data_IF_095802444882
#
_entry.id   IF_095802444882
#
_cell.length_a   1.000
_cell.length_b   1.000
_cell.length_c   1.000
_cell.angle_alpha   90.00
_cell.angle_beta   90.00
_cell.angle_gamma   90.00
#
_symmetry.space_group_name_H-M   'P 1'
#
loop_
_entity.id
_entity.type
_entity.pdbx_description
1 polymer ?
#
# COMPACT_ATOMS: atom_id res chain seq x y z
N UNK A 1 -39.70 46.18 -54.96
CA UNK A 1 -38.44 46.49 -54.98
C UNK A 1 -37.54 45.14 -54.32
N UNK A 2 -37.10 43.86 -55.48
CA UNK A 2 -37.06 43.02 -55.05
C UNK A 2 -35.53 42.50 -54.99
N UNK A 3 -34.62 41.83 -54.00
CA UNK A 3 -33.31 41.53 -54.17
C UNK A 3 -33.49 40.02 -53.99
N UNK A 4 -33.13 39.42 -55.24
CA UNK A 4 -32.60 38.06 -54.95
C UNK A 4 -31.14 38.21 -54.89
N UNK A 5 -30.96 37.16 -53.82
CA UNK A 5 -29.75 36.79 -53.22
C UNK A 5 -29.65 35.69 -53.72
N UNK A 6 -28.54 35.16 -54.77
CA UNK A 6 -28.35 34.17 -55.22
C UNK A 6 -27.41 32.69 -54.34
N UNK A 7 -26.90 32.22 -54.03
CA UNK A 7 -26.65 31.35 -53.36
C UNK A 7 -25.80 30.69 -54.02
N UNK A 8 -24.73 30.69 -54.08
CA UNK A 8 -23.42 29.41 -54.84
C UNK A 8 -23.66 27.94 -54.69
N UNK A 9 -23.30 27.30 -55.28
CA UNK A 9 -23.48 25.99 -55.38
C UNK A 9 -22.49 25.58 -53.89
N UNK A 10 -22.86 24.81 -53.40
CA UNK A 10 -22.28 23.76 -52.77
C UNK A 10 -21.48 22.75 -53.14
N UNK A 11 -19.62 23.05 -53.00
CA UNK A 11 -18.91 22.02 -53.50
C UNK A 11 -19.39 20.35 -52.47
N UNK A 12 -19.38 19.81 -53.14
CA UNK A 12 -19.01 18.29 -52.24
C UNK A 12 -17.90 18.06 -52.29
N UNK A 13 -17.80 17.84 -51.03
CA UNK A 13 -16.23 17.22 -50.17
C UNK A 13 -15.95 15.83 -51.04
N UNK A 14 -15.00 15.78 -51.97
CA UNK A 14 -15.00 14.56 -52.07
C UNK A 14 -14.06 13.74 -51.13
N UNK A 15 -14.41 13.20 -50.23
CA UNK A 15 -13.82 12.57 -48.87
C UNK A 15 -12.64 11.40 -49.70
N UNK A 16 -11.43 11.98 -49.28
CA UNK A 16 -10.33 10.93 -49.89
C UNK A 16 -10.43 9.18 -49.40
N UNK A 17 -10.93 8.70 -50.62
CA UNK A 17 -10.67 6.86 -50.16
C UNK A 17 -9.66 6.54 -49.45
N UNK A 18 -9.67 5.99 -47.93
CA UNK A 18 -8.61 5.86 -46.95
C UNK A 18 -7.79 5.16 -48.09
N UNK A 19 -6.38 5.39 -47.71
CA UNK A 19 -5.31 4.76 -48.70
C UNK A 19 -5.51 3.19 -48.18
N UNK A 20 -5.11 2.22 -49.40
CA UNK A 20 -5.16 0.76 -49.25
C UNK A 20 -4.00 0.86 -48.10
N UNK A 21 -4.05 -0.40 -47.19
CA UNK A 21 -3.30 -0.69 -46.40
C UNK A 21 -1.84 -0.88 -46.96
N UNK A 22 -0.84 -0.84 -46.81
CA UNK A 22 0.85 -1.23 -47.01
C UNK A 22 0.32 -2.98 -47.91
N UNK A 23 1.07 -2.98 -48.78
CA UNK A 23 0.81 -4.34 -49.36
C UNK A 23 2.16 -4.50 -48.52
N UNK A 24 1.87 -6.15 -47.85
CA UNK A 24 2.60 -7.05 -47.28
C UNK A 24 3.57 -7.44 -48.36
N UNK A 25 4.58 -6.77 -48.68
CA UNK A 25 5.84 -7.22 -49.27
C UNK A 25 6.65 -6.26 -49.75
N UNK A 26 7.35 -5.44 -48.45
CA UNK A 26 8.30 -4.44 -48.93
C UNK A 26 9.33 -5.33 -47.97
N UNK A 27 9.84 -5.55 -48.16
CA UNK A 27 11.17 -6.77 -47.83
C UNK A 27 11.38 -6.40 -46.53
N UNK A 28 11.29 -6.50 -45.28
CA UNK A 28 12.21 -6.72 -44.38
C UNK A 28 13.87 -6.67 -44.83
N UNK A 29 15.27 -5.54 -44.59
CA UNK A 29 15.91 -5.32 -44.58
C UNK A 29 16.81 -6.65 -44.17
N UNK A 30 17.41 -7.45 -45.51
CA UNK A 30 17.82 -8.68 -45.16
C UNK A 30 19.11 -8.16 -44.33
N UNK A 31 18.86 -9.47 -43.08
CA UNK A 31 20.60 -9.77 -42.62
C UNK A 31 20.24 -9.13 -40.90
N UNK A 32 19.11 -9.15 -40.27
CA UNK A 32 19.26 -9.60 -38.88
C UNK A 32 18.26 -10.49 -38.65
N UNK A 33 18.76 -11.71 -38.14
CA UNK A 33 17.76 -12.87 -37.40
C UNK A 33 17.61 -12.60 -36.50
N UNK A 34 15.67 -12.83 -36.50
CA UNK A 34 15.10 -12.05 -35.26
C UNK A 34 15.67 -13.35 -33.31
N UNK A 35 16.11 -14.18 -34.19
CA UNK A 35 17.20 -15.15 -32.65
C UNK A 35 18.25 -13.95 -32.56
N UNK A 36 18.95 -13.61 -33.33
CA UNK A 36 20.03 -12.20 -32.78
C UNK A 36 19.81 -10.68 -32.19
N UNK A 37 18.23 -10.57 -32.92
CA UNK A 37 17.66 -9.29 -32.20
C UNK A 37 17.43 -9.97 -30.72
N UNK A 38 16.56 -10.67 -30.35
CA UNK A 38 16.09 -11.38 -29.43
C UNK A 38 17.29 -11.78 -28.48
N UNK A 39 18.60 -11.90 -28.60
CA UNK A 39 19.85 -12.83 -28.28
C UNK A 39 20.38 -10.60 -27.69
N UNK A 40 20.28 -9.75 -28.32
CA UNK A 40 20.80 -8.32 -27.74
C UNK A 40 19.87 -7.61 -27.18
N UNK A 41 18.34 -7.90 -26.75
CA UNK A 41 17.62 -7.61 -26.38
C UNK A 41 17.51 -7.91 -25.11
N UNK A 42 17.98 -9.36 -24.82
CA UNK A 42 17.98 -9.84 -23.49
C UNK A 42 19.25 -9.86 -22.98
N UNK A 43 20.59 -9.88 -23.48
CA UNK A 43 21.73 -9.27 -23.02
C UNK A 43 21.63 -7.56 -22.72
N UNK A 44 20.74 -6.50 -23.10
CA UNK A 44 20.79 -5.60 -22.56
C UNK A 44 19.96 -5.62 -21.40
N UNK A 45 18.67 -6.27 -21.49
CA UNK A 45 17.71 -6.11 -20.03
C UNK A 45 18.46 -6.81 -19.19
N UNK A 46 19.67 -7.75 -19.51
CA UNK A 46 20.26 -8.47 -18.21
C UNK A 46 21.21 -7.29 -17.96
N UNK A 47 22.04 -6.43 -18.54
CA UNK A 47 23.03 -5.27 -18.24
C UNK A 47 22.66 -4.60 -17.33
N UNK A 48 21.02 -4.13 -17.76
CA UNK A 48 20.28 -3.02 -16.82
C UNK A 48 20.03 -3.90 -15.95
N UNK A 49 19.79 -4.81 -15.94
CA UNK A 49 19.21 -5.33 -14.29
C UNK A 49 20.49 -5.61 -13.54
N UNK A 50 21.72 -5.81 -13.91
CA UNK A 50 22.64 -5.90 -13.21
C UNK A 50 23.45 -4.50 -13.08
N UNK A 51 23.36 -3.01 -13.89
CA UNK A 51 23.76 -2.09 -12.87
C UNK A 51 22.53 -1.68 -12.03
N UNK A 52 21.34 -1.54 -12.22
CA UNK A 52 20.21 -1.00 -11.23
C UNK A 52 20.77 -1.63 -9.79
N UNK A 53 20.93 -3.40 -10.14
CA UNK A 53 21.31 -3.61 -8.89
C UNK A 53 22.74 -3.73 -7.85
N UNK A 54 24.00 -3.42 -9.16
CA UNK A 54 25.11 -2.61 -8.75
C UNK A 54 25.00 -0.79 -7.93
N UNK A 55 23.87 -0.25 -8.57
CA UNK A 55 23.82 0.92 -8.34
C UNK A 55 22.84 0.83 -6.69
N UNK A 56 21.94 -0.07 -6.73
CA UNK A 56 21.37 0.23 -5.24
C UNK A 56 22.34 -0.73 -4.14
N UNK A 57 23.14 -1.19 -4.53
CA UNK A 57 24.10 -2.30 -3.91
C UNK A 57 24.73 -1.01 -3.20
N UNK A 58 25.67 -0.35 -3.81
CA UNK A 58 26.74 0.81 -4.18
C UNK A 58 25.63 2.26 -3.19
N UNK A 59 24.69 2.62 -3.25
CA UNK A 59 23.94 3.27 -2.32
C UNK A 59 24.06 2.74 -1.28
N UNK A 60 23.24 1.34 -1.11
CA UNK A 60 23.25 0.51 0.59
C UNK A 60 24.67 0.74 0.90
N UNK A 61 25.92 0.43 0.36
CA UNK A 61 27.02 0.60 0.61
C UNK A 61 27.62 1.97 0.86
N UNK A 62 27.26 2.95 0.53
CA UNK A 62 27.68 4.69 1.06
C UNK A 62 27.24 5.23 1.99
N UNK A 63 25.47 4.68 2.12
CA UNK A 63 24.94 4.80 2.93
C UNK A 63 25.01 3.89 4.39
N UNK A 64 25.10 2.71 4.68
CA UNK A 64 25.62 2.33 5.74
C UNK A 64 26.81 2.45 6.27
N UNK A 65 27.83 2.17 5.22
CA UNK A 65 29.20 2.75 5.55
C UNK A 65 29.48 4.38 5.75
N UNK A 66 29.30 5.19 5.37
CA UNK A 66 28.98 6.69 5.79
C UNK A 66 28.13 6.78 7.17
N UNK A 67 27.25 6.24 7.50
CA UNK A 67 26.76 6.03 8.69
C UNK A 67 27.88 5.45 9.56
N UNK A 68 28.56 4.17 9.60
CA UNK A 68 29.12 3.86 10.44
C UNK A 68 30.73 4.58 10.67
N UNK A 69 30.84 5.26 9.69
CA UNK A 69 32.03 5.82 9.09
C UNK A 69 32.10 7.14 10.42
N UNK A 70 30.63 7.77 10.04
CA UNK A 70 30.55 8.85 10.87
C UNK A 70 30.58 9.38 12.52
N UNK A 71 30.04 7.63 12.59
CA UNK A 71 29.90 7.21 14.16
C UNK A 71 31.29 7.14 14.79
N UNK A 72 32.53 6.14 13.88
CA UNK A 72 33.56 5.62 14.11
C UNK A 72 34.67 6.80 14.27
N UNK A 73 34.28 8.43 13.57
CA UNK A 73 35.34 8.97 13.75
C UNK A 73 34.25 10.18 14.78
N UNK A 74 33.58 10.45 15.45
CA UNK A 74 33.15 10.68 16.19
C UNK A 74 32.78 11.69 15.87
N UNK A 75 32.02 12.46 14.44
CA UNK A 75 31.44 13.52 13.82
C UNK A 75 30.03 13.58 14.10
N UNK A 76 29.38 12.41 14.91
CA UNK A 76 28.20 11.93 15.27
C UNK A 76 28.21 11.02 16.65
N UNK A 77 27.70 11.96 17.72
CA UNK A 77 28.23 11.00 18.95
C UNK A 77 27.01 9.28 19.15
N UNK A 78 27.84 8.40 19.01
CA UNK A 78 27.79 6.90 18.60
C UNK A 78 26.48 6.70 19.60
N UNK A 79 26.06 7.24 20.73
CA UNK A 79 25.64 7.56 21.95
C UNK A 79 24.00 7.33 21.49
N UNK A 80 24.02 8.81 20.38
CA UNK A 80 22.65 8.98 20.20
C UNK A 80 22.26 8.60 18.26
N UNK A 81 23.26 8.11 17.58
CA UNK A 81 22.94 7.65 16.23
C UNK A 81 23.26 5.93 16.03
N UNK A 82 23.43 5.70 17.15
CA UNK A 82 24.07 3.90 17.21
C UNK A 82 25.17 4.08 16.51
N UNK A 83 25.34 2.79 16.02
CA UNK A 83 26.21 1.97 15.03
C UNK A 83 25.50 0.86 13.83
N UNK A 84 25.66 0.79 12.67
CA UNK A 84 24.96 -0.04 11.77
C UNK A 84 26.03 -1.65 12.47
N UNK A 85 26.94 -2.12 12.61
CA UNK A 85 27.61 -2.68 13.53
C UNK A 85 27.68 -3.43 14.59
N UNK A 86 27.00 -2.05 15.51
CA UNK A 86 26.20 -2.40 16.88
C UNK A 86 24.56 -2.89 16.74
N UNK A 87 23.78 -2.71 15.17
CA UNK A 87 22.53 -3.00 15.44
C UNK A 87 22.55 -4.30 14.99
N UNK A 88 23.69 -5.05 13.83
CA UNK A 88 24.24 -6.34 13.30
C UNK A 88 24.20 -7.06 14.58
N UNK A 89 25.09 -6.56 15.65
CA UNK A 89 25.11 -7.56 17.18
C UNK A 89 24.32 -7.30 17.86
N UNK A 90 23.46 -6.41 17.98
CA UNK A 90 22.39 -6.28 18.91
C UNK A 90 21.25 -7.73 18.44
N UNK A 91 20.91 -7.55 16.89
CA UNK A 91 20.10 -8.25 16.23
C UNK A 91 20.57 -10.03 16.73
N UNK A 92 21.96 -9.78 16.21
CA UNK A 92 22.37 -11.43 16.76
C UNK A 92 21.93 -12.00 17.93
N UNK A 93 22.77 -10.88 19.39
CA UNK A 93 21.93 -11.31 20.66
C UNK A 93 20.68 -11.46 20.63
N UNK A 94 19.88 -10.62 20.34
CA UNK A 94 18.43 -11.42 20.42
C UNK A 94 17.99 -12.35 19.78
N UNK A 95 18.62 -13.06 18.24
CA UNK A 95 18.57 -14.26 17.82
C UNK A 95 18.80 -15.40 18.63
N UNK A 96 19.97 -15.32 19.06
CA UNK A 96 20.82 -16.44 20.02
C UNK A 96 21.08 -16.56 21.33
N UNK A 97 20.46 -15.48 22.27
CA UNK A 97 20.46 -15.69 24.06
C UNK A 97 18.94 -15.13 23.79
N UNK A 98 18.01 -14.49 22.96
CA UNK A 98 17.13 -14.07 22.93
C UNK A 98 16.62 -12.54 23.54
N UNK A 99 15.55 -11.83 24.25
CA UNK A 99 15.02 -10.69 24.21
C UNK A 99 15.42 -10.36 25.77
N UNK A 100 15.21 -9.52 26.50
CA UNK A 100 15.18 -9.06 27.97
C UNK A 100 13.43 -9.17 27.94
N UNK A 101 12.81 -9.31 27.31
CA UNK A 101 11.13 -10.04 27.10
C UNK A 101 10.55 -11.41 26.91
N UNK A 102 11.80 -12.48 26.52
CA UNK A 102 12.00 -13.44 25.95
C UNK A 102 12.36 -13.44 24.53
N UNK A 103 12.10 -14.70 23.84
CA UNK A 103 12.51 -15.25 22.86
C UNK A 103 12.23 -14.22 21.54
N UNK A 104 12.73 -13.71 20.36
CA UNK A 104 12.53 -13.09 19.40
C UNK A 104 11.29 -13.13 18.85
N UNK A 105 11.37 -14.55 18.10
CA UNK A 105 9.94 -14.69 17.55
C UNK A 105 9.06 -14.42 18.13
N UNK A 106 8.65 -14.98 19.50
CA UNK A 106 7.76 -14.51 20.31
C UNK A 106 6.91 -13.08 20.17
N UNK A 107 8.38 -12.20 20.70
CA UNK A 107 7.70 -10.61 20.33
C UNK A 107 7.36 -10.43 18.96
N UNK A 108 7.95 -10.67 17.89
CA UNK A 108 7.30 -10.81 16.76
C UNK A 108 5.95 -11.28 16.15
N UNK A 109 5.82 -12.19 16.61
CA UNK A 109 4.11 -12.99 16.69
C UNK A 109 3.34 -12.33 17.65
N UNK A 110 3.41 -11.69 18.73
CA UNK A 110 2.91 -10.59 19.19
C UNK A 110 1.98 -9.40 18.57
N UNK A 111 3.08 -8.93 17.84
CA UNK A 111 2.73 -7.81 17.40
C UNK A 111 2.27 -8.02 15.89
N UNK A 112 2.23 -9.14 15.67
CA UNK A 112 1.77 -9.95 13.99
C UNK A 112 0.60 -9.93 14.75
N UNK A 113 -0.12 -10.51 15.52
CA UNK A 113 -0.86 -10.94 16.15
C UNK A 113 -2.29 -9.81 16.24
N UNK A 114 -1.57 -8.61 16.73
CA UNK A 114 -1.81 -7.83 17.51
C UNK A 114 -2.94 -6.92 15.65
N UNK A 115 -1.75 -6.81 14.79
CA UNK A 115 -1.72 -5.93 13.62
C UNK A 115 -2.61 -6.66 12.82
N UNK A 116 -2.42 -8.42 12.80
CA UNK A 116 -3.35 -9.15 11.46
C UNK A 116 -5.16 -8.87 12.59
N UNK A 117 -5.45 -8.97 13.52
CA UNK A 117 -6.34 -8.44 14.01
C UNK A 117 -6.93 -7.35 14.23
N UNK A 118 -6.27 -6.40 14.23
CA UNK A 118 -6.59 -4.99 14.10
C UNK A 118 -7.33 -4.93 12.71
N UNK A 119 -6.28 -5.24 11.72
CA UNK A 119 -6.38 -5.07 10.21
C UNK A 119 -7.79 -5.88 9.77
N UNK A 120 -7.87 -6.96 10.04
CA UNK A 120 -9.08 -7.54 9.50
C UNK A 120 -10.70 -6.69 10.37
N UNK A 121 -10.16 -6.51 11.46
CA UNK A 121 -11.71 -5.92 12.26
C UNK A 121 -11.65 -4.67 11.46
N UNK A 122 -10.81 -3.60 11.04
CA UNK A 122 -10.60 -2.37 10.78
C UNK A 122 -11.10 -2.35 9.35
N UNK A 123 -10.51 -3.21 8.25
CA UNK A 123 -11.14 -3.49 6.79
C UNK A 123 -12.43 -3.97 7.05
N UNK A 124 -12.83 -4.78 7.75
CA UNK A 124 -14.34 -5.36 7.55
C UNK A 124 -15.02 -4.18 7.62
N UNK A 125 -15.04 -3.53 9.16
CA UNK A 125 -16.05 -2.07 9.22
C UNK A 125 -15.33 -1.32 8.30
N UNK A 126 -14.01 -0.87 7.89
CA UNK A 126 -14.05 0.18 6.79
C UNK A 126 -15.01 -0.26 5.37
N UNK A 127 -15.02 -1.58 5.07
CA UNK A 127 -15.43 -1.38 4.02
C UNK A 127 -17.05 -1.38 3.95
N UNK A 128 -17.70 -2.02 5.20
CA UNK A 128 -19.00 -2.15 5.32
C UNK A 128 -19.57 -0.62 5.56
N UNK A 129 -19.18 0.16 6.45
CA UNK A 129 -19.52 1.47 6.16
C UNK A 129 -19.04 2.28 5.43
N UNK A 130 -18.28 2.06 4.55
CA UNK A 130 -17.74 2.65 3.19
C UNK A 130 -18.39 2.76 1.93
N UNK A 131 -19.24 1.58 2.39
CA UNK A 131 -20.06 0.98 0.99
C UNK A 131 -22.14 1.67 1.40
N UNK A 132 -21.95 1.48 2.40
CA UNK A 132 -23.60 2.18 3.04
C UNK A 132 -23.35 3.49 2.92
N UNK A 133 -22.44 4.05 3.34
CA UNK A 133 -22.32 5.38 3.33
C UNK A 133 -22.29 5.84 1.72
N UNK A 134 -21.26 5.67 1.00
CA UNK A 134 -21.27 5.52 -0.41
C UNK A 134 -22.73 5.82 -1.26
N UNK A 135 -23.38 4.85 -0.51
CA UNK A 135 -24.53 4.37 -1.28
C UNK A 135 -25.97 5.58 -0.81
N UNK A 136 -25.97 5.42 0.37
CA UNK A 136 -26.88 6.32 0.89
C UNK A 136 -26.44 7.62 1.49
N UNK A 137 -26.88 8.35 0.05
CA UNK A 137 -26.63 9.60 0.42
C UNK A 137 -26.91 10.93 1.23
N UNK A 138 -28.04 10.56 2.25
CA UNK A 138 -28.68 11.22 3.40
C UNK A 138 -27.71 10.79 4.04
N UNK A 139 -27.25 9.85 4.43
CA UNK A 139 -26.59 9.12 5.79
C UNK A 139 -25.57 9.81 5.58
N UNK A 140 -24.60 9.99 4.68
CA UNK A 140 -23.44 10.76 3.80
C UNK A 140 -23.09 11.82 4.45
N UNK A 141 -24.03 13.07 3.64
CA UNK A 141 -24.47 14.12 4.68
C UNK A 141 -24.71 14.08 6.36
N UNK A 142 -25.65 13.73 6.64
CA UNK A 142 -25.71 13.42 7.84
C UNK A 142 -24.81 13.10 8.77
N UNK A 143 -23.84 12.05 8.32
CA UNK A 143 -22.59 11.90 9.68
C UNK A 143 -21.78 12.72 8.76
N UNK A 144 -21.36 12.89 7.47
CA UNK A 144 -20.12 13.83 6.99
C UNK A 144 -19.26 14.67 8.29
N UNK A 145 -20.13 15.81 8.75
CA UNK A 145 -19.18 16.12 9.91
C UNK A 145 -18.47 15.56 11.43
N UNK A 146 -19.54 14.50 11.51
CA UNK A 146 -18.77 13.74 12.76
C UNK A 146 -17.87 12.85 12.03
N UNK A 147 -17.81 12.61 11.29
CA UNK A 147 -16.93 11.74 10.24
C UNK A 147 -15.58 12.96 9.82
N UNK A 148 -15.74 13.93 9.69
CA UNK A 148 -14.55 14.66 9.41
C UNK A 148 -13.60 15.15 10.87
N UNK A 149 -14.94 15.01 12.00
CA UNK A 149 -14.41 15.62 13.52
C UNK A 149 -13.62 14.48 13.58
N UNK A 150 -14.18 13.09 13.64
CA UNK A 150 -13.52 12.08 13.92
C UNK A 150 -12.12 11.76 13.26
N UNK A 151 -11.88 12.13 11.93
CA UNK A 151 -10.44 11.69 11.44
C UNK A 151 -9.40 13.25 11.83
N UNK A 152 -9.84 14.47 12.16
CA UNK A 152 -9.17 15.55 12.81
C UNK A 152 -8.38 14.82 14.16
N UNK A 153 -8.83 14.08 14.76
CA UNK A 153 -8.04 13.63 15.84
C UNK A 153 -6.92 13.03 15.99
N UNK A 154 -6.13 12.83 16.84
CA UNK A 154 -4.56 12.76 16.08
C UNK A 154 -4.91 10.89 16.73
N UNK A 155 -5.28 9.93 15.64
CA UNK A 155 -5.34 8.53 16.19
C UNK A 155 -4.38 7.74 17.04
N UNK A 156 -2.84 8.48 17.09
CA UNK A 156 -2.04 7.77 17.81
C UNK A 156 -2.39 8.15 19.15
N UNK A 157 -3.27 8.95 19.51
CA UNK A 157 -3.25 9.19 21.43
C UNK A 157 -4.40 8.21 21.58
N UNK A 158 -5.08 7.68 20.33
CA UNK A 158 -6.61 6.95 21.07
C UNK A 158 -5.83 5.47 21.90
N UNK A 159 -4.03 5.34 21.10
CA UNK A 159 -3.74 4.23 21.82
C UNK A 159 -3.70 4.05 23.76
N UNK A 160 -3.50 5.21 24.36
CA UNK A 160 -3.69 5.75 25.31
C UNK A 160 -4.93 4.83 25.98
N UNK A 161 -5.93 5.58 25.62
CA UNK A 161 -7.39 5.22 26.09
C UNK A 161 -7.56 4.14 25.68
N UNK A 162 -7.15 3.47 24.93
CA UNK A 162 -7.77 1.93 24.82
C UNK A 162 -6.96 1.08 25.43
N UNK A 163 -5.89 1.74 25.56
CA UNK A 163 -5.29 0.38 27.18
C UNK A 163 -5.79 1.16 28.66
N UNK A 164 -6.17 2.47 28.44
CA UNK A 164 -7.17 2.66 29.68
C UNK A 164 -8.46 1.73 29.42
N UNK A 165 -9.51 1.30 28.52
CA UNK A 165 -10.29 0.81 28.62
C UNK A 165 -10.28 -0.67 28.32
N UNK A 166 -9.38 -1.24 27.64
CA UNK A 166 -9.36 -2.17 27.43
C UNK A 166 -8.31 -3.44 28.12
N UNK A 167 -7.50 -2.12 29.03
CA UNK A 167 -6.12 -2.85 29.36
C UNK A 167 -4.92 -2.96 28.22
N UNK A 168 -4.52 -3.63 29.13
CA UNK A 168 -2.34 -3.90 27.91
C UNK A 168 -3.15 -5.54 27.26
N UNK A 169 -4.31 -5.93 27.22
CA UNK A 169 -4.91 -6.80 26.30
C UNK A 169 -4.02 -6.82 24.96
N UNK A 170 -4.18 -8.02 24.16
CA UNK A 170 -4.62 -8.19 22.68
C UNK A 170 -5.58 -7.38 22.09
N UNK A 171 -7.46 -6.71 22.67
CA UNK A 171 -7.60 -6.12 22.11
C UNK A 171 -7.05 -4.30 22.55
N UNK A 172 -7.00 -4.02 23.49
CA UNK A 172 -6.66 -2.44 23.77
C UNK A 172 -5.21 -2.49 22.48
N UNK A 173 -4.68 -3.35 22.25
CA UNK A 173 -3.66 -2.60 21.49
C UNK A 173 -4.10 -2.94 20.03
N UNK A 174 -4.80 -3.93 19.46
CA UNK A 174 -5.45 -4.05 18.29
C UNK A 174 -6.41 -3.05 18.40
N UNK A 175 -6.87 -2.78 19.47
CA UNK A 175 -8.22 -1.83 19.21
C UNK A 175 -7.28 -0.51 18.27
N UNK A 176 -5.91 -0.09 18.75
CA UNK A 176 -5.29 1.70 18.03
C UNK A 176 -5.25 0.77 16.64
N UNK A 177 -4.90 -0.46 16.22
CA UNK A 177 -4.38 -0.88 14.87
C UNK A 177 -5.95 -0.80 14.05
N UNK A 178 -6.90 -1.19 14.43
CA UNK A 178 -8.74 -1.47 14.32
C UNK A 178 -8.53 0.27 13.73
N UNK A 179 -8.70 1.42 14.30
CA UNK A 179 -8.68 2.78 14.15
C UNK A 179 -8.27 3.00 12.86
N UNK A 180 -7.29 2.87 12.86
CA UNK A 180 -5.97 3.47 11.94
C UNK A 180 -6.39 2.67 10.32
N UNK A 181 -6.42 1.36 10.12
CA UNK A 181 -6.54 0.52 9.33
C UNK A 181 -8.30 1.05 8.42
N UNK A 182 -9.28 1.15 9.90
CA UNK A 182 -10.43 1.35 9.37
C UNK A 182 -10.64 2.75 8.48
N UNK A 183 -10.16 4.12 8.68
CA UNK A 183 -10.12 5.18 8.63
C UNK A 183 -10.06 5.31 7.06
N UNK A 184 -8.97 4.17 6.11
CA UNK A 184 -8.33 3.88 5.09
C UNK A 184 -8.73 3.27 4.41
N UNK A 185 -9.60 2.37 4.85
CA UNK A 185 -10.48 1.83 4.04
C UNK A 185 -11.72 2.23 3.98
N UNK A 186 -12.72 2.53 5.06
CA UNK A 186 -13.76 3.40 5.14
C UNK A 186 -13.52 4.82 3.91
N UNK A 187 -12.50 5.73 3.84
CA UNK A 187 -12.50 6.56 2.67
C UNK A 187 -12.48 6.12 1.15
N UNK A 188 -11.69 4.67 0.96
CA UNK A 188 -11.03 4.78 -0.13
C UNK A 188 -12.59 3.39 -0.29
N UNK A 189 -13.50 2.89 0.51
CA UNK A 189 -14.79 2.08 -0.08
C UNK A 189 -15.43 3.13 -0.33
N UNK A 190 -15.49 4.10 0.41
CA UNK A 190 -16.79 5.45 0.11
C UNK A 190 -16.16 5.88 -0.81
N UNK A 191 -15.29 6.05 -1.42
CA UNK A 191 -15.17 6.87 -2.73
C UNK A 191 -15.03 6.11 -3.98
N UNK A 192 -14.56 4.37 -3.84
CA UNK A 192 -14.94 3.85 -4.90
C UNK A 192 -16.32 3.46 -5.32
N UNK A 193 -17.24 3.69 -4.17
CA UNK A 193 -18.75 3.14 -4.61
C UNK A 193 -19.28 4.36 -5.05
N UNK A 194 -18.67 5.83 -4.84
CA UNK A 194 -19.14 6.90 -5.03
C UNK A 194 -19.03 7.62 -6.83
N UNK A 195 -17.51 6.96 -7.31
CA UNK A 195 -16.87 6.97 -8.64
C UNK A 195 -17.56 5.98 -9.37
N UNK A 196 -18.60 4.81 -9.42
CA UNK A 196 -19.22 3.84 -10.16
C UNK A 196 -20.15 5.10 -11.13
N UNK A 197 -20.09 4.55 -12.45
CA UNK A 197 -20.05 5.31 -13.44
C UNK A 197 -21.85 5.21 -13.31
N UNK A 198 -22.14 6.58 -13.12
CA UNK A 198 -23.57 6.40 -13.44
C UNK A 198 -24.84 6.23 -14.15
N UNK A 199 -24.13 5.89 -15.59
CA UNK A 199 -25.03 5.58 -16.82
C UNK A 199 -24.83 3.85 -16.46
N UNK A 200 -23.94 3.82 -16.19
CA UNK A 200 -23.98 2.42 -15.88
C UNK A 200 -24.78 1.56 -14.70
N UNK A 201 -25.47 2.37 -13.99
CA UNK A 201 -26.49 2.13 -12.96
C UNK A 201 -27.69 2.45 -13.40
N UNK A 202 -28.05 3.67 -14.36
CA UNK A 202 -29.31 4.08 -14.86
C UNK A 202 -29.70 2.97 -15.40
N UNK A 203 -28.29 2.42 -16.86
CA UNK A 203 -28.74 1.18 -17.47
C UNK A 203 -29.19 0.02 -17.23
N UNK A 204 -28.32 -0.45 -15.94
CA UNK A 204 -28.61 -1.44 -14.82
C UNK A 204 -30.27 -1.22 -14.59
N UNK A 205 -30.61 -0.05 -14.27
CA UNK A 205 -32.09 0.06 -14.24
C UNK A 205 -32.92 0.17 -14.74
N UNK A 206 -33.01 0.14 -15.73
CA UNK A 206 -33.37 0.27 -17.26
C UNK A 206 -33.61 -1.18 -17.51
N UNK A 207 -32.57 -1.70 -17.67
CA UNK A 207 -32.89 -3.63 -17.68
C UNK A 207 -33.51 -4.29 -16.34
N UNK A 208 -34.10 -3.40 -15.09
CA UNK A 208 -34.43 -4.29 -14.18
C UNK A 208 -34.14 -4.89 -13.18
N UNK A 209 -32.93 -4.13 -12.73
CA UNK A 209 -31.61 -4.30 -11.83
C UNK A 209 -32.51 -3.60 -10.74
N UNK A 210 -32.52 -4.41 -9.79
CA UNK A 210 -33.48 -4.13 -8.40
C UNK A 210 -32.34 -3.51 -7.46
N UNK A 211 -31.85 -2.71 -6.19
CA UNK A 211 -31.45 -2.48 -5.50
C UNK A 211 -30.13 -3.18 -5.23
N UNK A 212 -30.53 -4.46 -4.84
CA UNK A 212 -29.61 -5.88 -4.23
C UNK A 212 -28.72 -6.22 -5.60
N UNK A 213 -29.28 -6.33 -6.63
CA UNK A 213 -28.51 -6.47 -7.76
C UNK A 213 -27.24 -5.26 -8.34
N UNK A 214 -27.89 -4.18 -8.45
CA UNK A 214 -26.88 -3.14 -8.05
C UNK A 214 -25.57 -3.23 -7.54
N UNK A 215 -25.97 -3.68 -6.24
CA UNK A 215 -25.29 -3.31 -5.23
C UNK A 215 -24.21 -4.23 -5.10
N UNK A 216 -24.75 -5.77 -5.05
CA UNK A 216 -23.56 -7.05 -5.44
C UNK A 216 -22.89 -7.19 -7.14
N UNK A 217 -23.60 -6.51 -7.88
CA UNK A 217 -23.15 -7.14 -9.03
C UNK A 217 -22.37 -6.09 -9.91
N UNK A 218 -22.61 -4.62 -9.54
CA UNK A 218 -21.94 -3.70 -10.54
C UNK A 218 -21.40 -2.84 -9.24
N UNK A 219 -21.61 -2.48 -7.98
CA UNK A 219 -21.28 -1.31 -7.22
C UNK A 219 -20.17 -1.67 -6.46
N UNK A 220 -19.90 -3.31 -5.83
CA UNK A 220 -19.02 -3.94 -5.11
C UNK A 220 -18.06 -4.18 -5.77
N UNK A 221 -18.44 -4.98 -7.03
CA UNK A 221 -17.00 -4.91 -8.38
C UNK A 221 -16.72 -4.13 -8.69
N UNK A 222 -16.95 -2.86 -8.85
CA UNK A 222 -16.27 -1.37 -9.48
C UNK A 222 -15.81 -1.00 -8.18
N UNK A 223 -16.27 -1.07 -7.11
CA UNK A 223 -15.25 -0.09 -6.42
C UNK A 223 -14.01 -1.26 -5.41
N UNK A 224 -14.26 -2.14 -6.09
CA UNK A 224 -13.25 -3.19 -5.08
C UNK A 224 -11.76 -2.70 -5.65
N UNK A 225 -11.77 -2.40 -6.99
CA UNK A 225 -10.29 -1.78 -6.86
C UNK A 225 -9.69 -0.67 -6.28
N UNK A 226 -10.55 -0.29 -5.51
CA UNK A 226 -10.60 0.89 -4.54
C UNK A 226 -10.22 0.14 -2.83
N UNK A 227 -11.24 -0.81 -2.65
CA UNK A 227 -10.73 -1.13 -1.64
C UNK A 227 -9.77 -2.02 -1.55
N UNK A 228 -9.02 -2.89 -2.58
CA UNK A 228 -8.02 -3.66 -2.83
C UNK A 228 -6.65 -3.01 -2.88
N UNK A 229 -6.77 -1.63 -3.04
CA UNK A 229 -5.66 -0.81 -3.26
C UNK A 229 -5.83 -0.27 -1.48
N UNK A 230 -6.58 0.11 -1.03
CA UNK A 230 -6.97 0.41 0.34
C UNK A 230 -5.87 -0.66 1.04
N UNK A 231 -6.10 -2.16 0.92
CA UNK A 231 -5.48 -3.19 2.24
C UNK A 231 -3.93 -3.19 2.13
N UNK A 232 -3.55 -2.73 1.02
CA UNK A 232 -2.27 -3.20 0.78
C UNK A 232 -1.32 -1.56 1.79
N UNK A 233 -2.10 -0.13 1.78
CA UNK A 233 -1.82 0.65 2.45
C UNK A 233 -1.69 0.41 3.77
N UNK A 234 -3.48 -0.07 4.24
CA UNK A 234 -3.69 -0.50 5.37
C UNK A 234 -2.92 -1.82 6.41
N UNK A 235 -2.56 -2.31 5.76
CA UNK A 235 -2.03 -3.03 6.16
C UNK A 235 -0.52 -2.99 7.30
N UNK A 236 0.18 -1.82 6.77
CA UNK A 236 1.58 -1.25 6.82
C UNK A 236 0.84 -0.28 8.49
N UNK A 237 -0.02 0.27 8.01
CA UNK A 237 -0.75 1.04 9.22
C UNK A 237 -1.22 0.20 10.52
N UNK A 238 -1.72 -0.82 10.18
CA UNK A 238 -1.91 -1.60 11.35
C UNK A 238 -0.75 -2.23 11.98
N UNK A 239 0.15 -2.03 11.52
CA UNK A 239 1.93 -2.91 12.02
C UNK A 239 1.98 -1.44 13.43
N UNK A 240 1.94 -0.65 12.78
CA UNK A 240 2.09 0.88 13.14
C UNK A 240 1.06 0.84 14.17
N UNK A 241 -0.05 0.95 14.00
CA UNK A 241 -1.20 0.51 15.09
C UNK A 241 -1.13 -0.26 16.48
N UNK A 242 -0.21 -1.62 15.94
CA UNK A 242 0.11 -2.33 17.27
C UNK A 242 1.33 -1.98 17.86
N UNK A 243 1.89 -1.54 17.48
CA UNK A 243 3.33 -0.87 17.58
C UNK A 243 2.75 0.28 18.79
N UNK A 244 1.95 1.30 18.32
CA UNK A 244 1.51 2.07 19.35
C UNK A 244 0.96 1.77 20.64
N UNK A 245 0.08 1.01 20.09
CA UNK A 245 -0.91 -0.08 21.57
C UNK A 245 0.31 -0.66 22.60
N UNK A 246 1.32 -1.13 21.83
CA UNK A 246 2.39 -1.86 22.68
C UNK A 246 3.22 -0.31 23.57
N UNK A 247 3.42 0.59 22.36
CA UNK A 247 4.46 1.26 23.40
C UNK A 247 3.55 1.92 25.30
N UNK A 248 2.13 1.64 25.19
CA UNK A 248 1.87 1.96 26.03
C UNK A 248 1.57 1.22 27.43
N UNK A 249 2.45 0.79 27.68
CA UNK A 249 2.94 -0.65 28.51
C UNK A 249 2.22 -2.08 28.66
N UNK A 250 3.12 -2.97 27.49
CA UNK A 250 2.63 -3.88 26.51
C UNK A 250 3.60 -4.58 27.77
N UNK A 251 3.79 -6.10 27.79
CA UNK A 251 4.44 -7.25 28.57
C UNK A 251 5.53 -7.78 27.48
N UNK A 252 4.62 -7.39 26.11
CA UNK A 252 5.31 -8.16 25.00
C UNK A 252 4.96 -7.51 23.74
N UNK A 253 5.66 -7.83 22.41
CA UNK A 253 5.91 -7.47 21.21
C UNK A 253 6.93 -6.32 21.21
N UNK A 254 7.40 -6.22 20.07
CA UNK A 254 8.23 -5.71 18.98
C UNK A 254 8.19 -4.25 19.60
N UNK A 255 7.23 -3.40 19.56
CA UNK A 255 7.24 -1.58 20.05
C UNK A 255 7.60 -1.69 21.28
N UNK A 256 7.20 -2.66 22.15
CA UNK A 256 7.52 -2.91 23.63
C UNK A 256 9.44 -3.33 23.86
N UNK A 257 9.77 -4.21 22.82
CA UNK A 257 11.25 -4.36 22.70
C UNK A 257 12.27 -2.65 22.64
N UNK A 258 11.34 -1.95 21.55
CA UNK A 258 11.74 -0.79 21.09
C UNK A 258 11.89 0.53 22.45
N UNK A 259 10.84 -0.39 22.49
CA UNK A 259 10.58 0.79 23.99
C UNK A 259 11.30 0.87 24.91
N UNK A 260 11.97 -0.09 25.55
CA UNK A 260 12.11 -0.96 26.70
C UNK A 260 13.81 -0.48 26.00
N UNK A 261 14.44 -0.38 25.11
CA UNK A 261 15.58 0.00 24.54
C UNK A 261 15.67 1.62 24.46
N UNK A 262 14.74 2.20 24.23
CA UNK A 262 15.02 3.33 24.47
C UNK A 262 15.39 4.34 25.07
N UNK A 263 14.25 3.42 26.38
CA UNK A 263 14.02 3.74 28.29
C UNK A 263 15.67 3.66 28.73
N UNK A 264 16.34 2.65 28.42
CA UNK A 264 17.85 1.77 28.70
C UNK A 264 18.64 2.79 28.10
N UNK A 265 18.50 3.34 27.22
CA UNK A 265 19.39 4.66 26.02
C UNK A 265 20.11 3.55 25.31
N UNK A 266 19.74 2.08 24.81
CA UNK A 266 20.00 1.14 24.06
C UNK A 266 19.88 1.83 22.50
N UNK A 267 20.45 2.52 22.00
CA UNK A 267 20.13 2.77 20.61
C UNK A 267 20.25 2.07 19.37
N UNK A 268 21.54 0.87 19.59
CA UNK A 268 21.32 -0.16 18.55
C UNK A 268 20.34 -0.99 18.89
N UNK A 269 19.88 -1.21 19.72
CA UNK A 269 18.83 -2.26 20.14
C UNK A 269 17.10 -1.17 19.48
N UNK A 270 17.04 -0.21 19.82
CA UNK A 270 16.14 0.74 18.94
C UNK A 270 16.14 0.73 17.11
N UNK A 271 17.26 0.90 16.72
CA UNK A 271 17.56 0.33 15.40
C UNK A 271 17.52 -1.07 15.07
N UNK A 272 17.74 -1.95 16.09
CA UNK A 272 17.56 -2.84 16.18
C UNK A 272 16.19 -3.41 15.58
N UNK A 273 15.12 -3.26 16.76
CA UNK A 273 13.60 -3.65 16.68
C UNK A 273 13.16 -2.87 15.37
N UNK A 274 13.08 -1.26 14.60
CA UNK A 274 12.67 -0.90 13.58
C UNK A 274 13.14 -1.55 12.78
N UNK A 275 14.37 -1.81 12.36
CA UNK A 275 14.65 -2.82 11.40
C UNK A 275 13.54 -4.34 11.30
N UNK A 276 13.51 -4.99 12.23
CA UNK A 276 12.51 -5.92 12.77
C UNK A 276 11.20 -5.45 12.07
N UNK A 277 10.90 -4.83 12.69
CA UNK A 277 9.50 -4.05 11.94
C UNK A 277 9.08 -3.75 10.32
N UNK A 278 10.47 -3.37 10.15
CA UNK A 278 10.06 -3.40 8.47
C UNK A 278 10.36 -4.89 7.90
N UNK A 279 11.30 -5.84 8.49
CA UNK A 279 11.21 -6.86 7.93
C UNK A 279 9.82 -7.52 8.03
N UNK A 280 9.56 -7.47 8.87
CA UNK A 280 8.08 -7.94 9.37
C UNK A 280 6.90 -7.32 7.97
N UNK A 281 6.92 -6.04 8.44
CA UNK A 281 6.18 -5.42 7.19
C UNK A 281 6.28 -5.61 5.70
N UNK A 282 7.67 -5.88 5.48
CA UNK A 282 8.15 -6.53 3.89
C UNK A 282 7.68 -7.78 3.64
N UNK A 283 7.31 -8.83 4.90
CA UNK A 283 7.14 -10.02 4.78
C UNK A 283 5.54 -10.53 4.47
N UNK A 284 4.76 -9.16 5.55
CA UNK A 284 3.70 -9.39 5.25
C UNK A 284 2.91 -8.44 4.02
N UNK A 285 3.36 -7.37 3.39
CA UNK A 285 3.35 -6.83 2.34
C UNK A 285 2.95 -8.03 1.06
N UNK A 286 4.37 -8.62 1.10
CA UNK A 286 4.64 -9.95 0.16
C UNK A 286 3.32 -10.71 0.41
N UNK A 287 3.16 -11.02 1.39
CA UNK A 287 1.65 -11.69 1.42
C UNK A 287 0.49 -11.58 0.89
N UNK A 288 -0.04 -10.42 0.90
CA UNK A 288 -1.46 -9.72 0.81
C UNK A 288 -1.16 -9.67 -0.58
N UNK A 289 0.05 -8.98 -1.14
CA UNK A 289 0.10 -9.36 -2.76
C UNK A 289 0.19 -10.33 -3.42
N UNK A 290 0.60 -11.45 -2.54
CA UNK A 290 0.24 -13.00 -3.18
C UNK A 290 -0.98 -13.59 -3.10
N UNK A 291 -1.50 -13.05 -1.82
CA UNK A 291 -2.86 -13.34 -2.09
C UNK A 291 -3.87 -12.58 -2.92
N UNK A 292 -3.63 -11.75 -3.24
CA UNK A 292 -4.39 -10.57 -4.38
C UNK A 292 -4.06 -11.33 -5.53
N UNK A 293 -2.96 -11.49 -5.74
CA UNK A 293 -2.93 -11.99 -7.15
C UNK A 293 -3.35 -13.28 -7.83
N UNK A 294 -3.75 -14.28 -6.01
CA UNK A 294 -4.64 -15.17 -6.37
C UNK A 294 -6.48 -15.02 -6.38
N UNK A 295 -6.62 -14.29 -5.73
CA UNK A 295 -8.07 -13.64 -5.92
C UNK A 295 -8.63 -12.79 -7.26
N UNK A 296 -7.43 -12.13 -7.76
CA UNK A 296 -8.16 -11.23 -8.56
C UNK A 296 -7.15 -12.01 -9.85
N UNK A 297 -7.65 -12.60 -10.18
CA UNK A 297 -7.30 -13.26 -11.94
C UNK A 297 -7.62 -12.64 -13.37
N UNK A 298 -8.93 -11.38 -12.79
CA UNK A 298 -8.94 -10.92 -14.19
C UNK A 298 -8.31 -9.19 -14.65
N UNK A 299 -7.48 -9.11 -13.61
CA UNK A 299 -6.52 -7.78 -13.76
C UNK A 299 -5.62 -7.95 -14.73
N UNK A 300 -6.18 -7.51 -15.95
CA UNK A 300 -5.09 -7.64 -17.28
C UNK A 300 -3.65 -7.38 -16.65
N UNK A 301 -2.41 -8.28 -17.14
CA UNK A 301 -1.18 -8.28 -16.39
C UNK A 301 -0.87 -6.51 -17.25
N UNK A 302 -0.43 -5.79 -15.77
CA UNK A 302 0.10 -4.30 -16.72
C UNK A 302 1.00 -4.57 -17.10
N UNK A 303 1.29 -4.34 -18.44
CA UNK A 303 2.32 -4.11 -19.82
C UNK A 303 3.72 -3.58 -18.93
N UNK A 304 4.45 -4.39 -18.80
CA UNK A 304 6.15 -4.69 -18.18
C UNK A 304 6.62 -3.34 -18.39
N UNK A 305 6.44 -1.79 -18.20
CA UNK A 305 7.43 -1.12 -19.45
C UNK A 305 6.79 0.25 -17.57
N UNK A 306 6.26 0.47 -17.00
CA UNK A 306 6.43 1.12 -15.61
C UNK A 306 7.51 0.81 -14.57
N UNK A 307 8.72 1.33 -14.06
CA UNK A 307 9.35 1.07 -13.29
C UNK A 307 8.54 0.82 -11.88
N UNK A 308 8.70 0.39 -11.20
CA UNK A 308 7.99 0.12 -9.83
C UNK A 308 9.29 1.15 -8.91
N UNK A 309 8.39 2.50 -8.57
CA UNK A 309 9.02 3.24 -7.49
C UNK A 309 9.80 2.56 -6.13
#
# INVERSE_FOLDING_TARGET
>A
MSVRSTLPPSSVDENPHPSPPPQAGEGTPAGINDTELAGRRSRAARRRLLTIYGLRLLFAVIWLGGWELSSRMNWVDPFFVGQPTGVVARLWTWITDGTALGPLWLQAAVTMEEAVVGFIIGSILGVIFGIVLGRVELLAETLSPFIRAANAIPRVVLGSLFAIMFGLSLWGKAATAVVLVFFVVFFNAFQGVREVDRNLIANARILGADNRRLTLEIIIPSALSWILASLHISFGLAIVGAVVGELFGATAGLGQLIYNAGHTFDVNGVFAGMFLLAVLALIAEGLISALEKRLIKWRPNRVSGEIPI
#
